data_IF_805532959898
#
_entry.id   IF_805532959898
#
_cell.length_a   1.000
_cell.length_b   1.000
_cell.length_c   1.000
_cell.angle_alpha   90.00
_cell.angle_beta   90.00
_cell.angle_gamma   90.00
#
_symmetry.space_group_name_H-M   'P 1'
#
loop_
_entity.id
_entity.type
_entity.pdbx_description
1 polymer ?
#
# COMPACT_ATOMS: atom_id res chain seq x y z
N UNK A 1 66.67 1.98 -18.22
CA UNK A 1 67.94 1.15 -18.74
C UNK A 1 67.42 -0.29 -19.49
N UNK A 2 67.93 -1.02 -19.65
CA UNK A 2 67.71 -1.91 -21.16
C UNK A 2 67.39 -3.26 -20.25
N UNK A 3 66.67 -4.08 -21.19
CA UNK A 3 66.60 -5.62 -21.37
C UNK A 3 67.41 -6.31 -20.03
N UNK A 4 67.50 -7.79 -20.05
CA UNK A 4 66.52 -8.87 -20.26
C UNK A 4 65.99 -9.73 -19.01
N UNK A 5 66.22 -10.83 -18.70
CA UNK A 5 66.25 -12.32 -19.61
C UNK A 5 65.01 -13.28 -18.88
N UNK A 6 64.65 -13.80 -20.29
CA UNK A 6 64.35 -16.08 -19.70
C UNK A 6 63.30 -16.17 -18.62
N UNK A 7 62.75 -16.92 -18.66
CA UNK A 7 61.97 -18.11 -18.39
C UNK A 7 63.15 -19.34 -18.14
N UNK A 8 62.77 -19.97 -16.53
CA UNK A 8 62.54 -21.30 -16.65
C UNK A 8 62.52 -22.07 -15.29
N UNK A 9 61.48 -22.85 -14.66
CA UNK A 9 61.55 -23.85 -14.11
C UNK A 9 60.04 -24.28 -14.04
N UNK A 10 59.28 -25.81 -14.20
CA UNK A 10 58.26 -26.37 -14.58
C UNK A 10 58.06 -28.18 -13.93
N UNK A 11 57.19 -28.37 -13.78
CA UNK A 11 56.70 -29.72 -12.82
C UNK A 11 57.28 -29.90 -11.30
N UNK A 12 56.74 -29.96 -10.58
CA UNK A 12 55.60 -31.13 -10.58
C UNK A 12 54.22 -30.52 -9.82
N UNK A 13 53.41 -31.67 -10.66
CA UNK A 13 51.74 -32.36 -10.26
C UNK A 13 51.36 -31.67 -8.44
N UNK A 14 50.48 -32.36 -8.36
CA UNK A 14 48.70 -32.63 -9.54
C UNK A 14 47.36 -31.64 -9.37
N UNK A 15 46.54 -32.18 -10.58
CA UNK A 15 45.78 -31.67 -10.93
C UNK A 15 44.80 -31.83 -9.89
N UNK A 16 43.95 -30.89 -9.36
CA UNK A 16 42.66 -30.60 -8.79
C UNK A 16 41.32 -29.98 -10.13
N UNK A 17 40.40 -30.54 -10.29
CA UNK A 17 39.72 -29.96 -11.22
C UNK A 17 39.04 -29.08 -10.25
N UNK A 18 39.23 -27.65 -10.27
CA UNK A 18 37.98 -26.35 -10.27
C UNK A 18 37.63 -25.79 -11.69
N UNK A 19 36.71 -26.57 -12.25
CA UNK A 19 35.91 -26.29 -12.79
C UNK A 19 35.04 -25.09 -11.87
N UNK A 20 35.66 -23.60 -12.59
CA UNK A 20 35.06 -22.78 -12.21
C UNK A 20 34.40 -22.39 -13.26
N UNK A 21 32.91 -22.87 -12.94
CA UNK A 21 31.27 -23.11 -13.66
C UNK A 21 31.16 -21.35 -13.93
N UNK A 22 31.59 -21.29 -14.90
CA UNK A 22 31.21 -20.18 -15.71
C UNK A 22 29.68 -20.06 -15.89
N UNK A 23 29.04 -18.42 -14.92
CA UNK A 23 27.33 -18.76 -14.93
C UNK A 23 26.74 -18.66 -16.14
N UNK A 24 26.20 -20.10 -16.15
CA UNK A 24 25.84 -20.03 -17.47
C UNK A 24 24.62 -18.84 -17.56
N UNK A 25 25.29 -18.15 -18.77
CA UNK A 25 24.30 -16.91 -19.73
C UNK A 25 23.18 -17.50 -19.87
N UNK A 26 22.42 -16.40 -18.63
CA UNK A 26 20.75 -16.48 -19.17
C UNK A 26 20.43 -17.24 -20.28
N UNK A 27 19.36 -18.15 -20.64
CA UNK A 27 18.85 -18.14 -21.89
C UNK A 27 17.74 -17.03 -22.22
N UNK A 28 17.84 -16.24 -23.04
CA UNK A 28 17.04 -14.79 -23.00
C UNK A 28 15.98 -15.46 -24.41
N UNK A 29 16.45 -16.91 -24.96
CA UNK A 29 15.69 -17.10 -26.33
C UNK A 29 14.16 -17.31 -25.93
N UNK A 30 13.39 -16.39 -26.99
CA UNK A 30 11.90 -16.07 -26.85
C UNK A 30 11.23 -17.93 -26.88
N UNK A 31 10.37 -18.55 -26.22
CA UNK A 31 9.81 -19.21 -25.90
C UNK A 31 7.88 -19.21 -25.78
N UNK A 32 7.21 -20.03 -26.58
CA UNK A 32 6.08 -19.70 -26.45
C UNK A 32 5.64 -20.70 -24.94
N UNK A 33 4.38 -19.84 -23.90
CA UNK A 33 4.18 -20.33 -22.36
C UNK A 33 2.95 -20.18 -22.99
N UNK A 34 2.05 -20.99 -22.18
CA UNK A 34 0.47 -21.34 -21.78
C UNK A 34 0.01 -20.74 -20.62
N UNK A 35 -0.71 -19.56 -20.51
CA UNK A 35 -0.89 -19.34 -18.99
C UNK A 35 -2.11 -19.99 -17.98
N UNK A 36 -1.39 -20.46 -17.40
CA UNK A 36 -2.88 -21.52 -16.73
C UNK A 36 -3.12 -21.01 -15.13
N UNK A 37 -2.42 -19.83 -14.95
CA UNK A 37 -2.61 -19.38 -13.16
C UNK A 37 -2.32 -17.69 -13.07
N UNK A 38 -3.08 -16.96 -12.46
CA UNK A 38 -2.38 -15.46 -12.33
C UNK A 38 -1.50 -15.44 -10.34
N UNK A 39 -0.35 -15.37 -10.34
CA UNK A 39 0.33 -14.69 -8.87
C UNK A 39 -0.04 -13.70 -8.08
N UNK A 40 -0.23 -13.64 -6.67
CA UNK A 40 -0.62 -12.70 -5.86
C UNK A 40 0.03 -11.36 -6.31
N UNK A 41 1.22 -11.63 -7.05
CA UNK A 41 1.70 -10.04 -7.47
C UNK A 41 1.40 -9.31 -8.79
N UNK A 42 0.55 -10.42 -9.61
CA UNK A 42 0.28 -10.16 -10.92
C UNK A 42 1.19 -10.74 -12.59
N UNK A 43 1.60 -11.94 -11.66
CA UNK A 43 1.95 -12.06 -12.84
C UNK A 43 1.95 -13.53 -13.54
N UNK A 44 1.11 -14.18 -14.77
CA UNK A 44 0.59 -15.11 -15.52
C UNK A 44 1.59 -16.27 -14.70
N UNK A 45 1.06 -17.68 -14.33
CA UNK A 45 1.74 -18.54 -14.05
C UNK A 45 1.81 -19.59 -15.64
N UNK A 46 3.24 -20.14 -15.86
CA UNK A 46 3.39 -21.01 -16.86
C UNK A 46 3.99 -22.24 -16.36
N UNK A 47 3.89 -23.50 -17.03
CA UNK A 47 4.84 -24.70 -16.77
C UNK A 47 5.60 -25.15 -17.84
N UNK A 48 6.86 -25.44 -17.81
CA UNK A 48 8.00 -25.81 -18.76
C UNK A 48 7.79 -26.92 -18.96
N UNK A 49 8.55 -27.86 -19.35
CA UNK A 49 8.05 -29.22 -19.92
C UNK A 49 8.81 -30.19 -18.61
N UNK A 50 9.77 -29.51 -18.17
CA UNK A 50 10.44 -30.07 -16.78
C UNK A 50 9.59 -29.93 -15.55
N UNK A 51 8.19 -29.42 -16.02
CA UNK A 51 6.70 -29.26 -14.50
C UNK A 51 7.74 -27.89 -13.54
N UNK A 52 8.36 -27.26 -14.04
CA UNK A 52 9.27 -26.22 -13.29
C UNK A 52 8.34 -24.74 -13.49
N UNK A 53 7.81 -24.23 -13.01
CA UNK A 53 7.23 -22.97 -13.10
C UNK A 53 7.48 -21.77 -13.21
N UNK A 54 7.03 -20.97 -13.89
CA UNK A 54 7.57 -19.57 -14.61
C UNK A 54 7.02 -18.65 -14.25
N UNK A 55 7.06 -17.13 -13.90
CA UNK A 55 6.33 -16.39 -13.55
C UNK A 55 6.12 -15.22 -14.59
N UNK A 56 5.34 -15.32 -15.72
CA UNK A 56 5.75 -13.97 -16.49
C UNK A 56 4.52 -13.03 -16.43
N UNK A 57 5.67 -11.66 -16.76
CA UNK A 57 5.01 -10.41 -16.47
C UNK A 57 4.51 -9.56 -17.31
N UNK A 58 2.94 -9.65 -17.50
CA UNK A 58 2.17 -8.97 -18.47
C UNK A 58 1.39 -10.10 -19.06
N UNK A 59 1.18 -11.35 -18.65
CA UNK A 59 0.26 -12.18 -19.09
C UNK A 59 -0.41 -12.41 -18.29
N UNK A 60 -1.81 -12.86 -18.58
CA UNK A 60 -3.06 -13.61 -18.10
C UNK A 60 -3.86 -14.94 -17.99
N UNK A 61 -4.43 -15.45 -17.34
CA UNK A 61 -4.67 -17.16 -17.78
C UNK A 61 -5.45 -17.08 -18.50
N UNK A 62 -5.51 -18.13 -19.12
CA UNK A 62 -6.41 -18.56 -20.43
C UNK A 62 -5.13 -17.80 -21.51
N UNK A 63 -4.48 -17.46 -21.81
CA UNK A 63 -3.21 -16.87 -22.61
C UNK A 63 -2.63 -17.88 -23.21
N UNK A 64 -1.79 -17.75 -24.76
CA UNK A 64 -1.09 -18.10 -25.16
C UNK A 64 0.25 -16.79 -26.16
N UNK A 65 1.42 -17.08 -24.89
CA UNK A 65 2.53 -15.80 -24.93
C UNK A 65 3.60 -16.17 -25.44
N UNK A 66 4.24 -15.16 -26.08
CA UNK A 66 6.26 -15.49 -26.75
C UNK A 66 6.98 -14.91 -25.50
N UNK A 67 7.36 -15.24 -24.51
CA UNK A 67 7.56 -15.08 -23.41
C UNK A 67 9.72 -15.03 -23.52
N UNK A 68 10.42 -14.12 -22.35
CA UNK A 68 11.72 -13.99 -23.01
C UNK A 68 12.02 -14.18 -21.45
N UNK A 69 13.08 -14.95 -20.66
CA UNK A 69 13.34 -15.20 -19.15
C UNK A 69 14.27 -13.81 -18.81
N UNK A 70 13.96 -13.41 -17.67
CA UNK A 70 14.30 -12.45 -17.21
C UNK A 70 15.16 -12.63 -15.66
N UNK A 71 14.89 -14.20 -15.45
CA UNK A 71 15.92 -14.75 -13.95
C UNK A 71 15.40 -16.26 -14.11
N UNK A 72 16.35 -16.38 -13.18
CA UNK A 72 16.46 -18.04 -13.01
C UNK A 72 16.90 -18.74 -11.52
N UNK A 73 15.77 -18.95 -10.76
CA UNK A 73 16.19 -19.77 -9.70
C UNK A 73 16.34 -21.43 -9.19
N UNK A 74 16.17 -21.91 -8.19
CA UNK A 74 15.90 -23.17 -7.82
C UNK A 74 14.29 -23.85 -8.24
N UNK A 75 13.28 -22.96 -7.47
CA UNK A 75 12.30 -23.14 -7.49
C UNK A 75 11.69 -22.38 -8.71
N UNK A 76 11.41 -21.00 -9.19
CA UNK A 76 10.65 -21.06 -10.50
C UNK A 76 11.69 -19.87 -11.30
N UNK A 77 11.47 -20.04 -12.62
CA UNK A 77 11.95 -18.97 -13.55
C UNK A 77 11.37 -17.74 -13.39
N UNK A 78 11.73 -16.19 -13.97
CA UNK A 78 10.75 -15.36 -14.06
C UNK A 78 11.22 -14.77 -15.74
N UNK A 79 10.07 -14.06 -16.13
CA UNK A 79 10.11 -13.96 -17.95
C UNK A 79 9.22 -12.48 -17.63
N UNK A 80 9.27 -11.92 -19.08
CA UNK A 80 8.63 -11.06 -19.48
C UNK A 80 7.66 -11.30 -21.10
N UNK A 81 6.05 -11.18 -20.76
CA UNK A 81 5.91 -11.23 -22.51
C UNK A 81 6.46 -10.60 -23.32
N UNK A 82 6.51 -10.78 -24.05
CA UNK A 82 6.94 -9.73 -25.90
C UNK A 82 6.14 -10.01 -26.55
N UNK A 83 5.08 -11.06 -26.79
CA UNK A 83 4.17 -10.66 -27.62
C UNK A 83 2.53 -11.84 -27.14
N UNK A 84 1.39 -11.54 -26.96
CA UNK A 84 0.26 -11.76 -26.63
C UNK A 84 -0.36 -12.69 -27.93
N UNK A 85 -0.27 -14.08 -28.22
CA UNK A 85 -0.26 -15.06 -29.18
C UNK A 85 -2.18 -15.01 -29.48
N UNK A 86 -2.48 -15.84 -27.85
CA UNK A 86 -3.90 -15.54 -28.20
C UNK A 86 -4.12 -14.87 -26.58
N UNK A 87 -4.82 -13.61 -26.38
CA UNK A 87 -5.48 -12.83 -25.64
C UNK A 87 -6.14 -13.65 -24.80
N UNK A 88 -6.59 -13.32 -23.57
CA UNK A 88 -7.97 -13.45 -22.90
C UNK A 88 -8.65 -12.64 -22.74
N UNK A 89 -10.16 -13.19 -22.80
CA UNK A 89 -11.42 -12.33 -23.27
C UNK A 89 -11.15 -11.18 -21.83
N UNK A 90 -10.44 -10.97 -21.01
CA UNK A 90 -10.85 -9.95 -19.55
C UNK A 90 -9.42 -9.42 -20.32
N UNK A 91 -8.40 -9.62 -20.87
CA UNK A 91 -7.22 -8.53 -22.07
C UNK A 91 -8.18 -7.52 -22.23
N UNK A 92 -7.44 -5.95 -21.55
CA UNK A 92 -7.96 -4.96 -21.99
C UNK A 92 -6.83 -4.12 -21.86
N UNK A 93 -7.17 -2.92 -22.92
CA UNK A 93 -5.82 -2.72 -23.25
C UNK A 93 -4.97 -1.48 -22.30
N UNK A 94 -4.27 -1.44 -21.73
CA UNK A 94 -3.60 -0.24 -20.45
C UNK A 94 -4.13 0.80 -20.75
N UNK A 95 -4.93 1.73 -19.85
CA UNK A 95 -5.10 3.36 -20.13
C UNK A 95 -3.80 4.14 -19.84
N UNK A 96 -2.69 3.83 -18.91
CA UNK A 96 -1.59 4.51 -18.94
C UNK A 96 -0.44 4.46 -20.07
N UNK A 97 0.40 5.22 -20.69
CA UNK A 97 1.15 4.90 -21.65
C UNK A 97 2.45 4.49 -21.03
N UNK A 98 2.35 4.60 -19.33
CA UNK A 98 3.43 4.16 -18.51
C UNK A 98 3.51 2.71 -18.01
N UNK A 99 2.36 2.32 -18.39
CA UNK A 99 2.21 0.79 -17.57
C UNK A 99 3.41 -0.13 -18.34
N UNK A 100 3.82 -1.55 -17.58
CA UNK A 100 5.05 -2.18 -17.71
C UNK A 100 6.31 -1.35 -17.36
N UNK A 101 6.35 -0.26 -17.54
CA UNK A 101 7.80 0.72 -17.05
C UNK A 101 7.46 0.68 -15.71
N UNK A 102 6.52 1.98 -15.56
CA UNK A 102 6.12 1.90 -14.12
C UNK A 102 5.86 1.07 -13.29
N UNK A 103 6.15 0.84 -11.79
CA UNK A 103 5.63 -0.05 -10.74
C UNK A 103 4.75 0.23 -9.74
N UNK A 104 4.16 1.52 -10.05
CA UNK A 104 2.69 2.06 -9.17
C UNK A 104 1.31 0.73 -9.85
N UNK A 105 1.23 0.30 -11.28
CA UNK A 105 0.60 -0.45 -11.35
C UNK A 105 0.89 -2.10 -12.12
N UNK A 106 0.20 -2.89 -11.59
CA UNK A 106 0.52 -3.96 -12.00
C UNK A 106 -0.56 -4.86 -13.07
N UNK A 107 -1.81 -4.14 -12.85
CA UNK A 107 -2.98 -5.13 -13.48
C UNK A 107 -3.63 -4.19 -14.66
N UNK A 108 -3.46 -3.34 -15.12
CA UNK A 108 -3.67 -2.21 -16.26
C UNK A 108 -4.46 -2.78 -17.39
N UNK A 109 -3.83 -4.03 -17.67
CA UNK A 109 -4.10 -5.16 -18.61
C UNK A 109 -5.13 -6.38 -18.85
N UNK A 110 -5.16 -6.26 -17.27
CA UNK A 110 -6.99 -6.94 -16.66
C UNK A 110 -7.87 -6.13 -16.56
N UNK A 111 -9.01 -6.78 -16.99
CA UNK A 111 -10.68 -6.20 -17.10
C UNK A 111 -10.71 -5.68 -15.66
N UNK A 112 -11.36 -4.77 -15.23
CA UNK A 112 -11.12 -4.21 -13.58
C UNK A 112 -12.39 -5.06 -12.83
N UNK A 113 -13.33 -5.43 -13.32
CA UNK A 113 -14.11 -6.11 -13.01
C UNK A 113 -13.94 -7.90 -12.59
N UNK A 114 -12.62 -8.03 -13.50
CA UNK A 114 -11.76 -9.35 -13.20
C UNK A 114 -10.99 -8.96 -12.01
N UNK A 115 -10.06 -7.84 -11.87
CA UNK A 115 -8.93 -7.76 -10.95
C UNK A 115 -9.78 -8.14 -9.69
N UNK A 116 -10.31 -7.91 -9.18
CA UNK A 116 -11.13 -8.01 -8.00
C UNK A 116 -11.62 -9.54 -7.54
N UNK A 117 -11.99 -9.91 -8.61
CA UNK A 117 -11.86 -12.04 -8.69
C UNK A 117 -10.69 -12.10 -8.28
N UNK A 118 -9.85 -11.56 -9.12
CA UNK A 118 -8.34 -12.40 -9.09
C UNK A 118 -7.91 -12.07 -7.33
N UNK A 119 -8.32 -10.76 -7.21
CA UNK A 119 -7.93 -10.84 -5.40
C UNK A 119 -8.38 -11.01 -4.57
N UNK A 120 -10.02 -11.83 -4.76
CA UNK A 120 -10.75 -12.72 -4.17
C UNK A 120 -10.23 -14.18 -4.08
N UNK A 121 -9.49 -14.54 -5.36
CA UNK A 121 -8.70 -15.88 -4.94
C UNK A 121 -7.48 -15.84 -4.34
N UNK A 122 -6.93 -14.72 -4.29
CA UNK A 122 -6.16 -15.00 -3.17
C UNK A 122 -6.26 -14.62 -1.75
N UNK A 123 -7.32 -13.80 -1.32
CA UNK A 123 -8.23 -14.23 -0.18
C UNK A 123 -8.27 -15.66 0.57
N UNK A 124 -9.33 -16.12 -1.01
CA UNK A 124 -9.46 -17.65 -0.57
C UNK A 124 -8.29 -18.42 -0.31
N UNK A 125 -7.52 -18.90 -1.46
CA UNK A 125 -5.57 -19.82 -1.23
C UNK A 125 -5.59 -19.21 0.09
N UNK A 126 -5.20 -18.01 1.08
CA UNK A 126 -4.68 -17.90 2.15
C UNK A 126 -5.22 -18.75 3.08
N UNK A 127 -6.64 -18.26 3.02
CA UNK A 127 -7.57 -19.29 4.37
C UNK A 127 -7.64 -20.43 4.00
N UNK A 128 -7.63 -20.88 3.12
CA UNK A 128 -7.53 -22.46 2.80
C UNK A 128 -5.88 -23.05 3.16
N UNK A 129 -4.94 -22.52 2.85
CA UNK A 129 -3.69 -23.13 3.11
C UNK A 129 -2.70 -22.46 4.23
N UNK A 130 -3.03 -21.70 4.68
CA UNK A 130 -2.08 -20.64 5.86
C UNK A 130 -3.33 -20.55 7.14
N UNK A 131 -4.58 -20.62 7.27
CA UNK A 131 -5.34 -20.38 8.26
C UNK A 131 -6.14 -21.66 8.78
N UNK A 132 -6.34 -22.73 7.69
CA UNK A 132 -7.05 -23.29 7.61
C UNK A 132 -8.10 -23.59 7.86
N UNK A 133 -8.91 -22.19 7.34
CA UNK A 133 -10.26 -21.90 7.70
C UNK A 133 -11.37 -21.57 6.38
N UNK A 134 -12.68 -21.93 6.43
CA UNK A 134 -13.07 -21.07 5.22
C UNK A 134 -14.28 -20.17 5.69
N UNK A 135 -15.11 -19.06 5.39
CA UNK A 135 -15.99 -18.86 5.81
C UNK A 135 -17.49 -19.31 5.72
N UNK A 136 -18.79 -19.40 6.33
CA UNK A 136 -20.01 -19.46 6.45
C UNK A 136 -19.97 -19.12 5.32
N UNK A 137 -20.20 -17.44 4.94
CA UNK A 137 -20.45 -17.17 3.68
C UNK A 137 -19.25 -16.10 2.73
N UNK A 138 -19.00 -16.03 1.65
CA UNK A 138 -18.07 -14.98 1.25
C UNK A 138 -19.12 -14.01 0.63
N UNK A 139 -18.74 -13.06 1.13
CA UNK A 139 -19.31 -11.42 1.00
C UNK A 139 -19.35 -11.07 -0.77
N UNK A 140 -19.75 -10.53 -1.85
CA UNK A 140 -20.01 -9.77 -2.76
C UNK A 140 -18.46 -8.72 -2.53
N UNK A 141 -17.50 -8.12 -3.34
CA UNK A 141 -16.32 -7.48 -3.80
C UNK A 141 -17.39 -6.37 -3.37
N UNK A 142 -16.47 -5.24 -2.60
CA UNK A 142 -16.59 -3.94 -2.28
C UNK A 142 -15.70 -3.06 -3.35
N UNK A 143 -16.08 -2.78 -4.14
CA UNK A 143 -16.01 -1.70 -5.33
C UNK A 143 -16.02 0.07 -4.93
N UNK A 144 -15.54 0.52 -6.24
CA UNK A 144 -15.73 2.22 -6.32
C UNK A 144 -14.88 2.76 -7.87
N UNK A 145 -14.67 3.75 -8.10
CA UNK A 145 -14.02 4.25 -9.22
C UNK A 145 -12.51 3.11 -9.48
N UNK A 146 -12.41 2.51 -10.53
CA UNK A 146 -10.88 2.31 -10.77
C UNK A 146 -10.22 3.30 -11.10
N UNK A 147 -10.41 4.50 -11.38
CA UNK A 147 -9.20 5.23 -11.80
C UNK A 147 -9.66 6.66 -11.08
N UNK A 148 -8.78 7.87 -11.15
CA UNK A 148 -8.54 8.96 -9.99
C UNK A 148 -8.97 8.92 -8.88
N UNK A 149 -8.66 7.51 -8.07
CA UNK A 149 -8.72 7.61 -6.68
C UNK A 149 -8.02 7.98 -5.65
N UNK A 150 -6.65 8.21 -6.15
CA UNK A 150 -5.71 8.26 -4.66
C UNK A 150 -5.02 9.13 -4.84
N UNK A 151 -5.51 9.85 -3.53
CA UNK A 151 -5.83 10.85 -2.76
C UNK A 151 -4.51 11.19 -1.87
N UNK A 152 -3.53 10.20 -1.29
CA UNK A 152 -2.10 10.01 -0.77
C UNK A 152 -1.09 9.29 -1.60
N UNK A 153 -0.08 9.49 -1.78
CA UNK A 153 1.11 9.30 -2.39
C UNK A 153 2.32 9.81 -1.76
N UNK A 154 3.72 9.44 -3.02
CA UNK A 154 4.93 9.45 -2.67
C UNK A 154 5.76 9.52 -4.58
N UNK A 155 5.85 10.67 -5.29
CA UNK A 155 6.16 10.69 -6.02
C UNK A 155 8.27 10.06 -5.83
N UNK A 156 9.22 9.29 -6.58
CA UNK A 156 10.06 9.66 -6.06
C UNK A 156 10.58 10.45 -7.27
N UNK A 157 12.20 11.39 -6.89
CA UNK A 157 12.77 12.60 -7.66
C UNK A 157 13.66 12.11 -7.94
N UNK A 158 13.97 12.20 -9.41
CA UNK A 158 15.84 11.23 -9.64
C UNK A 158 15.99 12.41 -10.82
N UNK A 159 17.16 13.59 -10.50
CA UNK A 159 18.24 14.38 -11.35
C UNK A 159 19.21 13.00 -12.01
N UNK A 160 18.92 13.00 -13.34
CA UNK A 160 19.43 12.41 -14.54
C UNK A 160 20.91 13.46 -15.37
N UNK A 161 21.95 14.03 -15.33
CA UNK A 161 22.85 14.80 -15.57
C UNK A 161 22.97 14.51 -17.16
N UNK A 162 23.27 13.41 -17.32
CA UNK A 162 23.08 12.51 -18.68
C UNK A 162 22.37 13.12 -19.50
N UNK A 163 21.41 13.32 -19.03
CA UNK A 163 19.81 13.86 -20.30
C UNK A 163 19.45 15.27 -19.96
N UNK A 164 20.75 15.77 -19.01
CA UNK A 164 20.37 17.26 -18.68
C UNK A 164 18.83 17.91 -17.50
N UNK A 165 18.18 17.04 -17.23
CA UNK A 165 16.63 16.30 -17.17
C UNK A 165 16.86 15.62 -15.35
N UNK A 166 15.54 16.19 -14.56
CA UNK A 166 15.03 15.86 -13.45
C UNK A 166 13.55 15.26 -13.71
N UNK A 167 13.66 13.81 -13.54
CA UNK A 167 12.50 12.76 -13.42
C UNK A 167 11.74 12.62 -12.46
N UNK A 168 10.55 13.14 -12.51
CA UNK A 168 9.69 12.93 -11.15
C UNK A 168 8.18 11.28 -11.82
N UNK A 169 7.96 10.84 -10.69
CA UNK A 169 6.95 9.87 -11.02
C UNK A 169 7.24 8.53 -9.92
N UNK A 170 6.60 8.07 -9.92
CA UNK A 170 6.23 6.15 -9.51
C UNK A 170 8.20 5.86 -9.52
N UNK A 171 8.64 4.93 -8.87
CA UNK A 171 9.85 3.71 -9.90
C UNK A 171 9.19 2.94 -10.35
N UNK A 172 10.39 2.45 -11.03
CA UNK A 172 10.37 1.48 -12.28
C UNK A 172 10.14 0.22 -11.63
N UNK A 173 9.96 -0.99 -12.11
CA UNK A 173 9.67 -2.22 -11.53
C UNK A 173 11.36 -2.42 -11.18
N UNK A 174 12.63 -1.76 -11.82
CA UNK A 174 13.37 -2.09 -11.02
C UNK A 174 13.56 -0.60 -10.02
N UNK A 175 13.24 -0.62 -8.94
CA UNK A 175 13.35 0.15 -7.96
C UNK A 175 14.99 1.24 -7.66
N UNK A 176 15.51 0.88 -8.54
CA UNK A 176 17.03 2.13 -9.06
C UNK A 176 16.39 3.27 -10.01
N UNK A 177 15.40 2.91 -10.53
CA UNK A 177 14.78 4.07 -11.97
C UNK A 177 13.27 4.47 -11.20
N UNK A 178 13.38 5.98 -12.02
CA UNK A 178 11.93 6.41 -11.14
C UNK A 178 11.95 6.82 -13.41
N UNK A 179 10.15 6.47 -12.74
CA UNK A 179 9.58 6.48 -14.81
C UNK A 179 9.29 7.96 -14.55
N UNK A 180 9.70 8.19 -15.29
CA UNK A 180 8.93 9.25 -16.28
C UNK A 180 8.08 9.52 -16.37
N UNK A 181 6.93 10.23 -15.77
CA UNK A 181 5.41 10.58 -15.49
C UNK A 181 4.81 11.35 -16.74
N UNK A 182 4.30 11.29 -17.29
CA UNK A 182 3.92 12.69 -17.84
C UNK A 182 1.93 12.82 -17.48
N UNK A 183 1.32 11.62 -16.96
CA UNK A 183 0.00 11.84 -16.55
C UNK A 183 -0.20 10.11 -15.73
N UNK A 184 -0.83 10.46 -14.54
CA UNK A 184 -1.35 8.96 -13.87
C UNK A 184 -2.78 9.27 -13.25
N UNK A 185 -3.25 8.32 -14.05
CA UNK A 185 -5.12 8.20 -14.29
C UNK A 185 -5.34 7.45 -13.24
N UNK A 186 -4.36 6.82 -11.97
CA UNK A 186 -4.64 6.17 -10.31
C UNK A 186 -4.64 7.48 -9.57
N UNK A 187 -4.38 8.68 -9.83
CA UNK A 187 -4.24 9.21 -8.84
C UNK A 187 -5.12 10.83 -9.20
N UNK A 188 -5.66 11.33 -8.31
CA UNK A 188 -6.57 12.29 -8.20
C UNK A 188 -6.18 13.74 -9.25
N UNK A 189 -7.18 13.87 -10.11
CA UNK A 189 -6.97 15.05 -11.32
C UNK A 189 -6.10 16.01 -11.40
N UNK A 190 -6.29 16.80 -10.03
CA UNK A 190 -5.63 17.72 -9.36
C UNK A 190 -3.85 17.77 -9.54
N UNK A 191 -3.48 16.27 -8.55
CA UNK A 191 -1.80 16.32 -8.70
C UNK A 191 -1.36 15.41 -9.94
N UNK A 192 -2.19 14.47 -10.82
CA UNK A 192 -2.22 14.19 -11.59
C UNK A 192 -1.74 15.10 -13.10
N UNK A 193 -2.31 16.01 -13.16
CA UNK A 193 -2.08 17.95 -13.67
C UNK A 193 -1.19 17.96 -13.64
N UNK A 194 -0.32 17.90 -12.10
CA UNK A 194 1.29 18.83 -11.67
C UNK A 194 2.07 17.96 -12.31
N UNK A 195 1.93 16.77 -12.64
CA UNK A 195 3.08 15.73 -12.62
C UNK A 195 4.43 16.16 -13.65
N UNK A 196 3.77 17.04 -14.74
CA UNK A 196 4.81 17.27 -15.99
C UNK A 196 5.37 18.88 -15.12
N UNK A 197 4.96 19.99 -14.22
CA UNK A 197 5.23 20.89 -13.26
C UNK A 197 5.96 21.01 -12.48
N UNK A 198 6.07 19.27 -12.09
CA UNK A 198 6.88 19.19 -10.93
C UNK A 198 7.66 18.66 -11.32
N UNK A 199 8.30 18.15 -12.44
CA UNK A 199 9.43 18.20 -13.17
C UNK A 199 10.31 19.01 -13.89
N UNK A 200 9.39 20.08 -14.28
CA UNK A 200 10.18 21.56 -14.66
C UNK A 200 10.34 22.34 -13.11
N UNK A 201 9.84 22.52 -12.22
CA UNK A 201 10.11 23.13 -11.17
C UNK A 201 11.30 22.68 -10.65
N UNK A 202 11.43 21.29 -10.48
CA UNK A 202 12.95 20.74 -9.82
C UNK A 202 13.57 21.00 -10.71
N UNK A 203 14.11 21.13 -11.85
CA UNK A 203 15.00 21.17 -12.75
C UNK A 203 15.07 22.74 -12.80
N UNK A 204 14.70 23.83 -12.17
CA UNK A 204 14.37 25.18 -12.04
C UNK A 204 15.58 25.47 -10.93
N UNK A 205 15.52 24.17 -9.69
CA UNK A 205 15.82 24.41 -8.33
C UNK A 205 17.78 24.34 -8.08
N UNK A 206 18.00 25.51 -7.83
CA UNK A 206 19.56 24.70 -7.16
C UNK A 206 19.64 23.68 -6.60
N UNK A 207 19.00 23.10 -5.70
CA UNK A 207 18.57 22.26 -4.54
C UNK A 207 18.41 20.61 -5.60
N UNK A 208 18.10 20.82 -7.04
CA UNK A 208 17.66 20.09 -7.87
C UNK A 208 18.09 18.86 -7.85
N UNK A 209 19.80 18.47 -7.79
CA UNK A 209 20.17 16.96 -7.03
C UNK A 209 20.14 16.43 -5.91
N UNK A 210 19.57 16.98 -4.47
CA UNK A 210 19.59 16.71 -3.57
C UNK A 210 17.80 16.86 -2.96
N UNK A 211 16.87 16.75 -3.58
CA UNK A 211 15.72 16.58 -3.34
C UNK A 211 15.16 14.98 -4.18
N UNK A 212 14.95 14.13 -2.91
CA UNK A 212 14.99 12.75 -3.57
C UNK A 212 13.14 12.38 -4.04
N UNK A 213 12.59 13.02 -3.14
CA UNK A 213 10.98 12.68 -3.42
C UNK A 213 9.95 14.39 -2.90
N UNK A 214 9.41 13.87 -3.70
CA UNK A 214 7.51 14.57 -2.66
C UNK A 214 6.99 13.63 -2.49
N UNK A 215 6.35 13.89 -1.30
CA UNK A 215 4.95 13.10 -1.45
C UNK A 215 3.65 14.35 -0.83
N UNK A 216 2.75 13.12 -1.16
CA UNK A 216 1.38 14.13 -1.52
C UNK A 216 -0.13 13.61 -0.96
N UNK A 217 -0.90 14.34 -0.39
CA UNK A 217 -2.17 14.35 0.24
C UNK A 217 -3.07 15.13 -0.60
N UNK A 218 -3.65 14.61 -0.27
CA UNK A 218 -5.35 15.57 -0.40
C UNK A 218 -6.58 15.01 0.78
N UNK A 219 -7.37 16.27 1.15
CA UNK A 219 -8.18 16.49 1.77
C UNK A 219 -9.10 17.51 1.41
N UNK A 220 -10.19 17.84 1.72
CA UNK A 220 -11.16 18.78 1.08
C UNK A 220 -11.02 20.01 1.11
N UNK A 221 -11.49 20.98 0.06
CA UNK A 221 -11.15 22.51 -0.28
C UNK A 221 -10.93 22.94 0.89
N UNK A 222 -9.98 24.13 0.91
CA UNK A 222 -10.26 25.41 1.87
C UNK A 222 -10.14 26.41 1.06
N UNK A 223 -10.72 27.88 1.34
CA UNK A 223 -10.23 28.99 0.79
C UNK A 223 -8.79 29.72 0.27
N UNK A 224 -7.91 29.30 1.27
CA UNK A 224 -6.68 29.63 0.72
C UNK A 224 -6.28 28.69 -0.41
N UNK A 225 -6.33 26.98 -0.42
CA UNK A 225 -5.27 26.50 -0.69
C UNK A 225 -6.30 25.40 -1.05
N UNK A 226 -6.68 24.42 -2.17
CA UNK A 226 -7.21 23.13 -2.56
C UNK A 226 -7.41 21.97 -2.04
N UNK A 227 -6.94 21.86 -0.51
CA UNK A 227 -7.03 21.08 0.49
C UNK A 227 -5.84 19.70 -0.38
N UNK A 228 -5.24 20.26 -0.89
CA UNK A 228 -4.30 19.14 -1.11
C UNK A 228 -2.67 19.90 -0.78
N UNK A 229 -1.68 18.56 -0.52
CA UNK A 229 -0.61 19.19 0.34
C UNK A 229 0.43 18.77 -0.51
N UNK A 230 1.53 19.14 -0.48
CA UNK A 230 3.01 19.00 -1.12
C UNK A 230 4.25 18.95 -0.18
N UNK A 231 4.71 17.75 -0.16
CA UNK A 231 6.00 17.79 1.17
C UNK A 231 7.20 17.50 0.22
N UNK A 232 7.93 18.43 0.21
CA UNK A 232 9.63 18.33 -0.53
C UNK A 232 10.34 18.18 0.32
N UNK A 233 10.71 17.06 0.11
CA UNK A 233 12.54 16.67 0.93
C UNK A 233 13.25 16.90 0.48
N UNK A 234 14.66 17.80 1.68
CA UNK A 234 15.46 18.31 0.48
C UNK A 234 16.58 17.74 1.71
N UNK A 235 17.61 17.25 1.10
CA UNK A 235 18.83 16.74 2.15
C UNK A 235 20.01 17.89 2.25
N UNK A 236 19.44 19.07 1.86
CA UNK A 236 20.79 20.24 2.18
C UNK A 236 19.93 21.18 2.25
N UNK A 237 20.25 22.63 2.84
CA UNK A 237 19.47 23.64 2.99
C UNK A 237 18.83 24.18 1.76
N UNK A 238 17.86 24.98 1.11
CA UNK A 238 17.50 25.31 0.39
C UNK A 238 17.74 27.22 0.07
N UNK A 239 18.12 27.54 -0.81
CA UNK A 239 18.46 28.74 -1.09
C UNK A 239 16.74 29.94 -1.02
N UNK A 240 17.29 31.12 -0.68
CA UNK A 240 15.70 31.81 -0.59
C UNK A 240 15.20 32.31 -1.97
N UNK A 241 15.83 31.52 -3.63
CA UNK A 241 15.67 31.39 -4.42
C UNK A 241 14.48 30.45 -5.15
N UNK A 242 15.37 28.49 -4.18
CA UNK A 242 14.78 27.53 -4.58
C UNK A 242 13.02 27.79 -3.35
N UNK A 243 13.18 28.68 -2.16
CA UNK A 243 12.13 28.48 -1.76
C UNK A 243 11.12 29.62 -1.93
N UNK A 244 11.27 30.58 -2.92
CA UNK A 244 10.37 31.56 -3.50
C UNK A 244 9.98 31.02 -4.47
N UNK A 245 10.65 29.84 -5.30
CA UNK A 245 9.73 29.32 -6.46
C UNK A 245 9.07 28.00 -6.01
N UNK A 246 9.60 27.22 -5.00
CA UNK A 246 8.15 26.56 -3.98
C UNK A 246 7.42 27.18 -3.81
N UNK A 247 7.01 28.29 -3.33
CA UNK A 247 6.17 29.04 -2.30
C UNK A 247 5.36 29.52 -3.91
N UNK A 248 5.92 30.22 -5.03
CA UNK A 248 5.42 30.59 -6.16
C UNK A 248 4.08 29.90 -6.92
N UNK A 249 5.11 28.35 -6.75
CA UNK A 249 4.35 27.27 -7.36
C UNK A 249 3.33 26.59 -6.63
N UNK A 250 3.05 26.81 -5.10
CA UNK A 250 1.93 26.68 -4.53
C UNK A 250 1.01 27.58 -4.16
N UNK A 251 1.21 28.84 -4.61
CA UNK A 251 0.03 29.81 -4.70
C UNK A 251 -0.62 29.64 -6.24
N UNK A 252 0.17 29.38 -7.14
CA UNK A 252 -0.38 29.14 -8.32
C UNK A 252 -0.37 27.82 -8.74
N UNK A 253 -0.50 26.76 -8.56
CA UNK A 253 -1.54 25.42 -8.07
C UNK A 253 -2.75 25.59 -6.98
N UNK A 254 -2.77 26.58 -6.15
CA UNK A 254 -3.10 26.49 -5.20
C UNK A 254 -3.04 25.13 -3.95
N UNK A 255 -2.05 24.31 -3.89
CA UNK A 255 -1.54 23.57 -3.08
C UNK A 255 -0.29 24.21 -1.76
N UNK A 256 -0.70 23.42 -0.79
CA UNK A 256 -0.34 23.57 0.32
C UNK A 256 1.11 22.81 0.45
N UNK A 257 2.06 24.04 0.55
CA UNK A 257 3.96 23.43 0.71
C UNK A 257 4.30 23.73 2.04
N UNK A 258 5.01 22.30 1.69
CA UNK A 258 5.69 21.47 3.09
C UNK A 258 7.76 21.10 3.01
N UNK A 259 7.91 21.55 3.58
CA UNK A 259 9.27 21.23 3.36
C UNK A 259 9.59 20.30 4.47
N UNK A 260 10.86 19.35 4.11
CA UNK A 260 11.05 18.26 5.35
C UNK A 260 12.55 17.92 4.89
N UNK A 261 13.70 19.00 5.75
CA UNK A 261 14.97 18.43 6.10
C UNK A 261 15.06 17.37 6.20
N UNK A 262 14.95 16.18 7.70
CA UNK A 262 15.40 15.54 8.25
C UNK A 262 14.30 14.74 7.81
N UNK A 263 14.00 14.60 9.68
CA UNK A 263 12.53 13.76 10.10
C UNK A 263 11.43 13.63 9.90
N UNK A 264 10.24 12.58 10.07
CA UNK A 264 8.90 13.43 9.69
C UNK A 264 8.65 14.43 11.14
N UNK A 265 9.28 14.55 12.34
CA UNK A 265 9.45 15.46 12.71
C UNK A 265 9.73 17.39 12.16
N UNK A 266 10.30 17.22 10.96
CA UNK A 266 11.08 18.60 10.28
C UNK A 266 10.17 18.81 9.71
N UNK A 267 9.07 18.41 9.19
CA UNK A 267 8.05 18.91 8.44
C UNK A 267 7.27 19.77 8.74
N UNK A 268 7.67 21.10 7.89
CA UNK A 268 6.71 22.37 8.38
C UNK A 268 6.42 22.96 6.94
N UNK A 269 5.28 24.19 6.81
CA UNK A 269 4.68 24.98 6.48
C UNK A 269 5.85 26.00 5.81
N UNK A 270 5.74 25.60 4.51
CA UNK A 270 6.27 27.33 3.39
C UNK A 270 5.08 27.87 3.54
N UNK A 271 3.99 27.24 2.60
CA UNK A 271 3.04 28.31 2.11
C UNK A 271 1.53 27.64 2.30
N UNK A 272 0.11 27.51 2.71
CA UNK A 272 0.17 28.77 3.74
C UNK A 272 0.85 28.76 4.97
N UNK A 273 0.80 29.51 6.01
CA UNK A 273 1.84 29.15 7.06
C UNK A 273 1.09 28.24 8.12
N UNK A 274 -0.17 28.27 7.81
CA UNK A 274 -0.53 26.82 9.34
C UNK A 274 -1.77 26.38 8.46
N UNK A 275 -1.55 25.43 6.88
CA UNK A 275 -2.55 24.95 6.24
C UNK A 275 -3.80 23.88 7.80
N UNK A 276 -4.48 24.26 6.96
CA UNK A 276 -5.57 23.25 8.04
C UNK A 276 -6.57 22.14 6.94
N UNK A 277 -5.50 21.22 7.43
CA UNK A 277 -5.88 20.13 6.37
C UNK A 277 -6.58 18.97 7.42
N UNK A 278 -7.68 18.50 6.43
CA UNK A 278 -8.91 17.75 7.20
C UNK A 278 -9.36 16.96 5.75
N UNK A 279 -10.65 15.65 6.38
CA UNK A 279 -11.62 15.56 4.76
C UNK A 279 -12.88 14.85 5.88
N UNK A 280 -13.91 15.04 5.09
CA UNK A 280 -15.15 14.76 5.83
C UNK A 280 -16.10 13.32 5.75
N UNK A 281 -16.39 12.61 6.69
CA UNK A 281 -17.26 11.68 6.54
C UNK A 281 -18.25 12.00 6.73
N UNK A 282 -19.52 12.19 5.95
CA UNK A 282 -21.01 13.26 5.93
C UNK A 282 -21.67 11.98 6.49
N UNK A 283 -21.54 10.43 6.37
CA UNK A 283 -22.57 9.75 6.56
C UNK A 283 -22.50 9.50 8.50
N UNK A 284 -21.52 10.10 9.21
CA UNK A 284 -21.17 10.30 10.69
C UNK A 284 -21.42 11.59 10.84
N UNK A 285 -21.60 12.67 10.36
CA UNK A 285 -20.73 14.06 10.72
C UNK A 285 -19.89 14.43 11.38
N UNK A 286 -18.36 13.21 10.35
CA UNK A 286 -17.36 13.42 11.39
C UNK A 286 -16.34 14.31 10.28
N UNK A 287 -15.53 15.30 10.43
CA UNK A 287 -14.15 15.64 10.36
C UNK A 287 -12.83 15.35 10.42
N UNK A 288 -12.19 14.54 9.64
CA UNK A 288 -11.19 13.97 10.55
C UNK A 288 -10.05 14.93 10.45
N UNK A 289 -9.42 15.87 10.88
CA UNK A 289 -7.95 16.86 10.49
C UNK A 289 -6.70 15.10 10.56
N UNK A 290 -6.03 16.03 9.46
CA UNK A 290 -4.35 15.24 9.65
C UNK A 290 -3.25 16.03 9.13
N UNK A 291 -2.14 15.24 9.32
CA UNK A 291 -1.04 16.48 8.98
C UNK A 291 -0.03 15.58 7.91
N UNK A 292 0.46 16.34 6.84
CA UNK A 292 0.79 16.23 5.53
C UNK A 292 0.88 14.42 5.53
N UNK A 293 2.00 13.94 6.56
CA UNK A 293 2.70 12.63 6.51
C UNK A 293 1.96 11.46 7.34
N UNK A 294 0.40 12.30 7.52
CA UNK A 294 -0.30 10.87 8.55
C UNK A 294 -0.36 9.50 7.47
N UNK A 295 -1.06 8.85 8.15
CA UNK A 295 -1.97 7.94 7.29
C UNK A 295 -3.87 8.14 6.90
N UNK A 296 -3.69 7.95 5.77
CA UNK A 296 -5.25 8.84 5.65
C UNK A 296 -5.39 7.23 4.51
N UNK A 297 -6.29 6.75 4.65
CA UNK A 297 -6.87 5.18 3.70
C UNK A 297 -6.74 6.33 2.25
N UNK A 298 -6.68 5.71 1.14
CA UNK A 298 -5.98 6.03 -0.06
C UNK A 298 -6.74 6.30 -1.10
N UNK A 299 -7.77 6.04 -0.67
CA UNK A 299 -9.11 5.73 -1.92
C UNK A 299 -10.37 6.51 -0.77
N UNK A 300 -11.26 7.16 -1.28
CA UNK A 300 -11.56 8.27 -0.05
C UNK A 300 -13.27 7.81 0.10
N UNK A 301 -13.58 7.16 -1.70
CA UNK A 301 -14.95 6.84 -1.76
C UNK A 301 -15.61 5.08 -1.25
N UNK A 302 -14.08 4.52 -1.45
CA UNK A 302 -14.19 2.93 -0.83
C UNK A 302 -14.16 2.98 0.60
N UNK A 303 -12.82 4.36 1.20
CA UNK A 303 -13.15 4.54 2.76
C UNK A 303 -14.42 4.45 3.57
N UNK A 304 -15.46 5.29 2.94
CA UNK A 304 -16.73 5.50 3.72
C UNK A 304 -17.67 4.33 3.41
N UNK A 305 -17.36 3.35 1.86
CA UNK A 305 -17.99 2.35 1.60
C UNK A 305 -17.36 1.15 3.49
N UNK A 306 -16.41 1.11 3.23
CA UNK A 306 -15.72 0.17 3.95
C UNK A 306 -15.92 0.56 5.17
N UNK A 307 -15.92 1.81 6.04
CA UNK A 307 -16.76 2.27 6.89
C UNK A 307 -18.11 1.97 7.24
N UNK A 308 -19.06 2.09 6.36
CA UNK A 308 -20.37 1.47 6.48
C UNK A 308 -20.50 -0.22 6.75
N UNK A 309 -19.82 -0.31 5.58
CA UNK A 309 -19.57 -2.27 5.50
C UNK A 309 -19.29 -3.00 7.26
N UNK A 310 -18.51 -2.41 7.40
CA UNK A 310 -17.56 -2.52 8.99
C UNK A 310 -18.34 -2.29 10.36
N UNK A 311 -19.02 -0.89 10.68
CA UNK A 311 -20.47 -0.69 11.17
C UNK A 311 -21.68 -1.46 10.99
N UNK A 312 -22.00 -2.04 9.46
CA UNK A 312 -22.62 -3.37 9.84
C UNK A 312 -22.10 -4.39 9.68
N UNK A 313 -21.53 -5.06 9.88
CA UNK A 313 -20.73 -5.91 9.95
C UNK A 313 -20.53 -6.03 11.61
N UNK A 314 -20.41 -5.17 12.56
CA UNK A 314 -19.96 -5.10 13.34
C UNK A 314 -21.61 -5.05 14.31
N UNK A 315 -22.27 -4.67 13.55
CA UNK A 315 -23.61 -4.74 14.47
C UNK A 315 -23.90 -3.79 16.09
N UNK A 316 -23.45 -2.73 16.29
CA UNK A 316 -23.55 -1.94 17.36
C UNK A 316 -24.52 -1.63 17.78
N UNK A 317 -24.69 -1.81 18.92
CA UNK A 317 -25.83 -0.77 19.65
C UNK A 317 -25.62 -0.19 20.45
N UNK A 318 -26.53 0.66 21.06
CA UNK A 318 -26.17 2.18 21.39
C UNK A 318 -25.54 1.85 22.98
N UNK A 319 -25.63 0.80 23.82
CA UNK A 319 -25.02 0.26 25.07
C UNK A 319 -23.70 0.05 25.04
N UNK A 320 -23.06 -0.40 23.62
CA UNK A 320 -21.83 -1.30 23.48
C UNK A 320 -20.26 -0.80 23.84
N UNK A 321 -19.58 -0.77 24.24
CA UNK A 321 -18.26 -0.64 24.32
C UNK A 321 -17.07 -1.39 23.47
N UNK A 322 -17.00 -0.33 22.71
CA UNK A 322 -16.24 -1.01 21.32
C UNK A 322 -14.62 -1.00 21.50
N UNK A 323 -13.96 -1.96 21.53
CA UNK A 323 -12.18 -1.85 20.90
C UNK A 323 -12.26 -1.51 19.96
N UNK A 324 -11.05 -0.40 19.77
CA UNK A 324 -10.49 -0.42 18.37
C UNK A 324 -9.58 -0.08 18.38
N UNK A 325 -8.42 -1.33 17.84
CA UNK A 325 -7.20 -1.70 17.55
C UNK A 325 -6.40 -1.29 16.12
N UNK A 326 -5.37 -0.86 16.24
CA UNK A 326 -4.57 -0.12 15.16
C UNK A 326 -5.55 1.27 14.43
N UNK A 327 -6.00 1.63 15.26
CA UNK A 327 -7.52 2.74 15.19
C UNK A 327 -6.83 4.00 14.15
N UNK A 328 -5.41 4.00 14.15
CA UNK A 328 -5.00 5.59 13.81
C UNK A 328 -5.24 7.16 14.52
N UNK A 329 -5.74 7.58 13.31
CA UNK A 329 -6.12 8.87 13.77
C UNK A 329 -7.79 8.83 14.27
N UNK A 330 -8.10 7.37 14.02
CA UNK A 330 -10.03 7.59 13.86
C UNK A 330 -11.01 7.40 12.88
N UNK A 331 -10.49 6.78 12.27
CA UNK A 331 -11.06 6.16 11.04
C UNK A 331 -12.35 5.55 10.69
N UNK A 332 -12.67 4.94 12.40
CA UNK A 332 -13.46 4.07 12.15
C UNK A 332 -13.99 4.39 13.97
N UNK A 333 -13.33 5.08 14.64
CA UNK A 333 -13.94 4.99 16.02
C UNK A 333 -14.37 6.37 16.16
N UNK A 334 -14.59 6.87 15.11
CA UNK A 334 -15.33 8.61 14.86
C UNK A 334 -16.66 8.11 14.83
N UNK A 335 -16.41 7.32 13.53
CA UNK A 335 -17.85 7.27 13.24
C UNK A 335 -18.29 5.75 14.38
N UNK A 336 -18.26 5.20 14.84
CA UNK A 336 -18.68 4.26 15.72
C UNK A 336 -19.08 5.40 17.30
N UNK A 337 -18.68 6.17 17.32
CA UNK A 337 -18.42 6.98 18.72
C UNK A 337 -20.24 8.11 18.74
N UNK A 338 -20.41 7.46 17.67
CA UNK A 338 -21.59 8.53 16.55
C UNK A 338 -23.01 7.50 16.91
N UNK A 339 -22.20 6.27 17.13
CA UNK A 339 -23.51 5.06 17.68
C UNK A 339 -23.54 4.61 18.88
N UNK A 340 -22.85 4.17 19.76
CA UNK A 340 -22.35 3.34 20.71
C UNK A 340 -22.29 4.24 22.04
N UNK A 341 -22.35 3.53 23.10
CA UNK A 341 -21.70 4.36 24.85
C UNK A 341 -20.59 4.36 24.60
N UNK A 342 -19.46 3.77 24.04
CA UNK A 342 -18.25 4.31 24.45
C UNK A 342 -17.57 3.80 23.63
N UNK A 343 -16.11 4.43 22.87
CA UNK A 343 -15.46 3.79 21.94
C UNK A 343 -13.73 3.46 22.55
N UNK A 344 -13.14 2.89 22.44
CA UNK A 344 -11.46 3.09 22.99
C UNK A 344 -10.57 2.53 21.83
N UNK A 345 -10.07 3.63 21.17
CA UNK A 345 -9.00 3.58 20.31
C UNK A 345 -7.43 3.01 20.57
N UNK A 346 -6.82 2.07 20.00
CA UNK A 346 -5.79 1.97 20.52
C UNK A 346 -4.21 1.76 19.01
N UNK A 347 -3.95 2.69 19.79
CA UNK A 347 -2.59 2.94 17.95
C UNK A 347 -1.49 3.09 18.68
N UNK A 348 -0.21 2.27 17.76
CA UNK A 348 0.86 2.20 18.15
C UNK A 348 2.15 3.37 18.12
N UNK A 349 1.49 4.53 17.19
CA UNK A 349 2.14 5.57 17.32
C UNK A 349 1.25 7.02 17.77
N UNK A 350 2.25 7.32 18.93
CA UNK A 350 1.91 8.63 19.83
C UNK A 350 1.56 9.68 19.08
N UNK A 351 1.85 10.13 18.01
CA UNK A 351 1.43 11.27 17.33
C UNK A 351 0.30 10.88 17.07
N UNK A 352 -0.57 9.98 16.06
CA UNK A 352 -1.78 9.62 15.09
C UNK A 352 -3.01 9.77 16.88
N UNK A 353 -2.08 8.76 17.73
CA UNK A 353 -2.93 8.76 19.40
C UNK A 353 -3.61 10.44 19.19
N UNK A 354 -2.58 11.35 19.19
CA UNK A 354 -3.01 12.76 19.89
C UNK A 354 -3.36 13.38 18.55
N UNK A 355 -3.68 12.88 17.82
CA UNK A 355 -4.18 14.12 16.22
C UNK A 355 -5.82 13.23 16.57
N UNK A 356 -6.07 11.54 16.67
CA UNK A 356 -7.33 11.05 17.50
C UNK A 356 -7.87 11.79 18.24
N UNK A 357 -7.66 12.12 19.66
CA UNK A 357 -7.27 13.47 20.42
C UNK A 357 -8.41 14.72 20.17
N UNK A 358 -7.37 15.31 18.87
CA UNK A 358 -8.22 16.09 18.46
C UNK A 358 -9.16 16.31 17.81
N UNK A 359 -9.49 14.87 16.73
CA UNK A 359 -10.45 15.02 15.73
C UNK A 359 -11.41 14.61 16.98
N UNK A 360 -11.37 13.75 18.21
CA UNK A 360 -12.52 13.42 18.94
C UNK A 360 -13.34 14.56 19.50
N UNK A 361 -11.99 15.84 19.94
CA UNK A 361 -12.76 17.38 20.83
C UNK A 361 -13.63 18.21 19.17
N UNK A 362 -12.87 18.00 18.12
CA UNK A 362 -13.23 18.52 17.05
C UNK A 362 -14.61 18.28 17.06
N UNK A 363 -14.95 17.32 16.95
CA UNK A 363 -16.43 16.61 16.73
C UNK A 363 -17.12 16.65 17.61
N UNK A 364 -16.86 16.86 18.78
CA UNK A 364 -17.45 17.03 20.48
C UNK A 364 -17.95 15.48 20.68
N UNK A 365 -16.75 14.07 20.41
CA UNK A 365 -17.11 12.87 20.48
C UNK A 365 -16.38 12.87 21.80
N UNK A 366 -17.03 13.29 22.95
CA UNK A 366 -16.29 12.62 24.62
C UNK A 366 -16.53 11.34 24.58
N UNK A 367 -17.42 10.40 24.43
CA UNK A 367 -17.06 9.04 24.38
C UNK A 367 -15.98 8.03 23.34
N UNK A 368 -15.07 9.00 22.89
CA UNK A 368 -14.18 8.50 22.14
C UNK A 368 -13.28 8.64 22.70
N UNK A 369 -12.81 7.28 23.64
CA UNK A 369 -10.89 7.75 24.51
C UNK A 369 -10.20 6.68 23.18
N UNK A 370 -8.94 7.14 23.60
CA UNK A 370 -7.44 7.12 22.62
C UNK A 370 -6.13 6.47 23.62
N UNK A 371 -5.64 5.50 23.72
CA UNK A 371 -3.97 5.20 24.08
C UNK A 371 -2.85 5.25 22.80
N UNK A 372 -1.64 5.57 23.77
CA UNK A 372 -0.66 5.01 22.99
C UNK A 372 0.10 4.16 23.77
N UNK A 373 -0.14 2.48 22.70
CA UNK A 373 0.87 1.25 22.96
C UNK A 373 1.18 0.33 21.82
N UNK A 374 2.38 0.29 22.15
CA UNK A 374 2.63 -0.91 21.14
C UNK A 374 2.07 -2.47 20.97
N UNK A 375 1.42 -2.74 19.95
CA UNK A 375 0.40 -3.77 20.04
C UNK A 375 1.15 -4.99 19.97
N UNK A 376 2.43 -4.72 19.59
CA UNK A 376 3.10 -6.25 19.60
C UNK A 376 3.93 -6.49 20.80
N UNK A 377 3.78 -5.76 21.73
CA UNK A 377 4.39 -6.06 23.26
C UNK A 377 3.48 -6.34 24.22
N UNK A 378 3.96 -6.63 25.30
CA UNK A 378 2.93 -7.46 26.28
C UNK A 378 1.99 -6.17 27.36
N UNK A 379 0.75 -5.93 26.73
CA UNK A 379 -0.29 -5.08 26.88
C UNK A 379 -1.13 -5.93 28.47
N UNK A 380 -0.89 -6.91 28.41
CA UNK A 380 -1.77 -7.70 29.72
C UNK A 380 -2.14 -6.24 30.94
N UNK A 381 -0.81 -5.61 31.21
CA UNK A 381 -0.75 -4.35 31.99
C UNK A 381 -1.66 -3.24 32.23
N UNK A 382 -1.77 -3.01 30.99
CA UNK A 382 -2.06 -1.76 30.32
C UNK A 382 -3.60 -0.85 31.13
N UNK A 383 -3.66 0.24 30.95
CA UNK A 383 -5.42 0.63 31.23
C UNK A 383 -6.68 0.07 31.07
N UNK A 384 -6.32 0.43 29.46
CA UNK A 384 -7.51 -0.37 28.74
C UNK A 384 -7.92 -1.54 28.98
N UNK A 385 -7.11 -2.51 28.65
CA UNK A 385 -7.04 -4.07 28.57
C UNK A 385 -7.98 -4.23 29.87
N UNK A 386 -7.99 -3.63 30.92
CA UNK A 386 -9.10 -3.89 32.43
C UNK A 386 -10.44 -3.59 32.29
N UNK A 387 -10.72 -2.53 31.42
CA UNK A 387 -12.25 -2.05 31.17
C UNK A 387 -13.05 -2.65 30.58
N UNK A 388 -13.12 -4.26 30.15
CA UNK A 388 -14.43 -4.76 28.95
C UNK A 388 -14.49 -4.46 27.99
N UNK A 389 -15.05 -4.75 27.03
CA UNK A 389 -15.55 -4.42 26.09
C UNK A 389 -16.58 -5.69 25.16
N UNK A 390 -17.68 -5.33 24.74
CA UNK A 390 -18.69 -5.85 23.98
C UNK A 390 -18.30 -6.58 22.50
N UNK A 391 -17.34 -5.69 21.71
CA UNK A 391 -17.17 -5.82 20.38
C UNK A 391 -15.61 -5.38 19.81
N UNK A 392 -15.29 -5.88 18.79
CA UNK A 392 -13.70 -5.71 18.59
C UNK A 392 -13.49 -5.34 16.99
N UNK A 393 -13.27 -4.28 17.17
CA UNK A 393 -12.66 -3.89 15.67
C UNK A 393 -10.97 -4.01 15.34
N UNK A 394 -10.23 -4.40 14.17
CA UNK A 394 -8.81 -4.95 13.53
C UNK A 394 -8.29 -3.94 12.21
N UNK A 395 -8.02 -2.82 12.59
CA UNK A 395 -7.28 -2.80 10.83
C UNK A 395 -5.62 -2.61 11.12
N UNK A 396 -5.33 -3.91 11.58
CA UNK A 396 -3.47 -4.01 11.97
C UNK A 396 -2.61 -3.55 10.19
N UNK A 397 -1.25 -3.30 11.18
CA UNK A 397 -0.41 -3.35 9.72
C UNK A 397 -0.14 -4.49 9.45
N UNK A 398 0.89 -4.58 8.16
CA UNK A 398 0.92 -6.10 7.48
C UNK A 398 1.40 -7.19 8.38
N UNK A 399 1.95 -6.91 9.63
CA UNK A 399 2.19 -8.39 10.22
C UNK A 399 1.34 -8.95 10.47
N UNK A 400 -0.14 -8.46 10.47
CA UNK A 400 -1.49 -8.98 11.61
C UNK A 400 -1.22 -8.48 13.03
N UNK A 401 -2.43 -8.95 13.77
CA UNK A 401 -2.48 -8.78 15.31
C UNK A 401 -2.18 -10.02 15.74
N UNK A 402 -1.68 -10.86 15.83
CA UNK A 402 -1.91 -12.25 16.72
C UNK A 402 -1.12 -12.00 17.87
N UNK A 403 0.05 -11.03 17.78
CA UNK A 403 0.22 -10.93 19.20
C UNK A 403 -0.39 -10.34 20.83
N UNK A 404 -1.51 -9.01 20.11
CA UNK A 404 -2.38 -8.61 21.43
C UNK A 404 -3.89 -9.94 21.19
N UNK A 405 -4.18 -10.28 20.03
CA UNK A 405 -5.39 -11.11 19.94
C UNK A 405 -4.85 -12.51 20.72
N UNK A 406 -3.21 -12.92 21.13
CA UNK A 406 -2.74 -13.80 22.37
C UNK A 406 -3.26 -13.78 23.57
N UNK A 407 -3.23 -11.99 23.66
CA UNK A 407 -3.42 -11.21 25.23
C UNK A 407 -4.67 -11.23 25.89
N UNK A 408 -5.95 -10.43 24.19
CA UNK A 408 -7.07 -10.36 24.96
C UNK A 408 -8.09 -11.72 25.67
N UNK A 409 -8.93 -10.92 26.24
CA UNK A 409 -9.81 -12.23 26.66
C UNK A 409 -10.83 -12.13 25.87
N UNK A 410 -10.44 -12.93 24.77
CA UNK A 410 -11.44 -12.82 23.42
C UNK A 410 -12.84 -13.57 23.79
N UNK A 411 -12.98 -14.34 24.32
CA UNK A 411 -14.48 -15.06 25.57
C UNK A 411 -15.61 -13.69 25.34
N UNK A 412 -15.00 -12.70 25.80
CA UNK A 412 -15.70 -11.62 26.42
C UNK A 412 -16.66 -10.81 24.85
N UNK A 413 -15.62 -10.52 23.95
CA UNK A 413 -16.79 -9.80 22.90
C UNK A 413 -17.41 -11.19 22.23
N UNK A 414 -18.75 -10.07 21.81
CA UNK A 414 -19.93 -10.51 21.30
C UNK A 414 -19.38 -10.64 19.47
N UNK A 415 -18.79 -10.31 19.36
CA UNK A 415 -18.72 -9.99 17.56
C UNK A 415 -17.21 -9.70 17.47
N UNK A 416 -15.85 -9.89 16.79
CA UNK A 416 -15.05 -9.55 15.90
C UNK A 416 -15.24 -8.74 14.30
N UNK A 417 -14.94 -7.44 14.03
CA UNK A 417 -14.47 -7.81 12.34
C UNK A 417 -12.99 -7.29 12.61
N UNK A 418 -12.43 -7.70 11.63
CA UNK A 418 -10.89 -8.02 10.88
C UNK A 418 -10.95 -7.11 9.60
N UNK A 419 -10.42 -6.26 9.39
CA UNK A 419 -10.23 -5.41 8.21
C UNK A 419 -8.83 -5.48 7.79
N UNK A 420 -8.09 -5.82 6.67
CA UNK A 420 -6.66 -6.26 6.63
C UNK A 420 -6.05 -5.83 4.80
N UNK A 421 -5.24 -5.35 4.92
CA UNK A 421 -4.06 -4.90 3.79
C UNK A 421 -3.56 -5.87 2.92
N UNK A 422 -3.49 -7.37 4.39
CA UNK A 422 -2.81 -8.46 3.98
C UNK A 422 -2.78 -9.83 4.41
N UNK A 423 -3.65 -10.45 3.23
CA UNK A 423 -4.90 -11.61 3.10
C UNK A 423 -3.80 -12.90 4.29
N UNK A 424 -2.29 -12.95 3.89
CA UNK A 424 -1.89 -14.08 4.38
C UNK A 424 -1.74 -14.21 5.89
N UNK A 425 -1.64 -12.89 6.62
CA UNK A 425 -1.35 -12.52 8.24
C UNK A 425 -2.75 -12.66 8.58
N UNK A 426 -3.88 -11.75 7.89
CA UNK A 426 -5.15 -12.47 8.06
C UNK A 426 -5.78 -13.87 8.20
N UNK A 427 -4.96 -14.17 7.35
CA UNK A 427 -5.38 -15.88 6.96
C UNK A 427 -4.90 -16.99 8.34
N UNK A 428 -3.63 -16.58 9.17
CA UNK A 428 -2.95 -16.72 10.38
C UNK A 428 -3.50 -16.37 11.34
N UNK A 429 -4.25 -15.23 11.16
CA UNK A 429 -5.24 -14.67 12.92
C UNK A 429 -6.39 -15.68 12.67
N UNK A 430 -6.85 -15.55 11.30
CA UNK A 430 -8.33 -16.52 11.40
C UNK A 430 -8.35 -17.30 11.49
N UNK A 431 -6.99 -18.45 11.15
CA UNK A 431 -6.77 -19.69 11.73
C UNK A 431 -6.95 -20.03 13.82
N UNK A 432 -6.14 -18.86 13.97
CA UNK A 432 -6.23 -18.75 15.39
C UNK A 432 -7.07 -18.59 15.88
N UNK A 433 -8.18 -17.49 15.57
CA UNK A 433 -9.70 -17.06 16.46
C UNK A 433 -10.02 -18.57 16.23
N UNK A 434 -10.38 -18.94 14.97
CA UNK A 434 -11.59 -20.40 14.95
C UNK A 434 -11.10 -21.44 15.23
N UNK A 435 -9.57 -21.83 14.63
CA UNK A 435 -9.06 -23.48 15.20
C UNK A 435 -8.76 -23.29 16.93
N UNK A 436 -8.10 -21.99 17.67
CA UNK A 436 -7.58 -21.89 18.75
C UNK A 436 -8.63 -21.41 20.02
N UNK A 437 -9.24 -20.55 19.24
CA UNK A 437 -10.00 -19.69 20.08
C UNK A 437 -12.06 -20.25 20.07
N UNK A 438 -11.86 -20.94 19.43
CA UNK A 438 -13.78 -21.45 19.10
C UNK A 438 -14.76 -20.39 18.45
N UNK A 439 -14.20 -19.30 17.68
CA UNK A 439 -14.75 -18.18 16.95
C UNK A 439 -15.04 -18.95 15.94
N UNK A 440 -16.37 -18.48 15.05
CA UNK A 440 -16.71 -19.15 13.78
C UNK A 440 -16.62 -17.48 12.70
N UNK A 441 -15.56 -18.17 11.86
CA UNK A 441 -15.62 -17.17 10.47
C UNK A 441 -16.57 -17.00 9.73
N UNK A 442 -17.82 -16.41 10.20
CA UNK A 442 -19.02 -16.29 9.62
C UNK A 442 -19.14 -15.52 7.85
N UNK A 443 -18.27 -14.34 8.09
CA UNK A 443 -18.35 -13.95 6.64
C UNK A 443 -16.39 -13.49 6.02
N UNK A 444 -16.71 -13.08 5.06
CA UNK A 444 -14.93 -13.01 4.80
C UNK A 444 -14.99 -12.57 3.13
N UNK A 445 -14.94 -11.11 2.82
CA UNK A 445 -14.94 -10.61 1.38
C UNK A 445 -13.34 -9.42 1.01
N UNK A 446 -13.33 -8.96 -0.39
CA UNK A 446 -11.92 -8.16 -0.76
C UNK A 446 -12.57 -6.96 -0.75
N UNK A 447 -12.09 -6.23 -0.53
CA UNK A 447 -12.17 -4.42 -1.44
C UNK A 447 -11.37 -3.88 -2.22
N UNK A 448 -11.37 -3.37 -3.07
CA UNK A 448 -10.70 -2.37 -4.23
C UNK A 448 -10.20 -1.28 -3.56
N UNK A 449 -9.60 -1.27 -2.18
CA UNK A 449 -8.84 -0.09 -2.29
C UNK A 449 -7.57 0.50 -2.79
N UNK A 450 -7.15 -0.33 -3.41
CA UNK A 450 -5.92 -0.25 -4.62
C UNK A 450 -6.19 -0.73 -6.24
N UNK A 451 -7.55 -0.40 -7.00
CA UNK A 451 -7.50 -0.82 -8.15
C UNK A 451 -5.95 -0.23 -9.27
N UNK A 452 -6.22 -1.49 -10.17
CA UNK A 452 -4.80 -1.40 -11.03
C UNK A 452 -3.88 -2.21 -10.24
N UNK A 453 -3.77 -2.35 -9.27
CA UNK A 453 -2.34 -2.53 -7.97
C UNK A 453 -2.68 -4.63 -7.62
N UNK A 454 -2.38 -5.29 -7.68
CA UNK A 454 -1.98 -6.54 -6.88
C UNK A 454 -2.53 -6.46 -5.80
N UNK A 455 -2.74 -5.02 -4.64
CA UNK A 455 -2.62 -5.23 -2.85
C UNK A 455 -4.12 -5.24 -3.41
N UNK A 456 -4.75 -6.05 -2.08
CA UNK A 456 -5.86 -6.86 -1.56
C UNK A 456 -6.08 -6.67 -0.42
N UNK A 457 -7.06 -5.65 -0.40
CA UNK A 457 -7.05 -5.11 1.24
C UNK A 457 -8.77 -6.16 1.41
N UNK A 458 -9.03 -6.52 2.73
CA UNK A 458 -9.96 -7.97 2.86
C UNK A 458 -10.55 -7.60 4.31
N UNK A 459 -11.39 -8.25 4.07
CA UNK A 459 -12.43 -7.86 5.68
C UNK A 459 -13.11 -9.72 6.03
N UNK A 460 -12.84 -9.43 7.46
CA UNK A 460 -13.59 -10.95 7.88
C UNK A 460 -15.02 -10.16 9.17
N UNK A 461 -15.28 -11.13 9.09
CA UNK A 461 -16.48 -11.21 10.52
C UNK A 461 -16.46 -13.04 11.40
N UNK A 462 -15.85 -12.26 12.51
CA UNK A 462 -16.02 -13.20 13.17
C UNK A 462 -17.30 -13.48 14.38
N UNK A 463 -17.84 -14.47 15.01
CA UNK A 463 -18.60 -14.59 15.51
C UNK A 463 -18.57 -15.66 16.39
N UNK A 464 -19.20 -15.87 18.00
CA UNK A 464 -19.27 -17.19 18.81
C UNK A 464 -20.35 -18.40 18.22
N UNK A 465 -19.68 -19.30 18.20
CA UNK A 465 -20.12 -20.65 17.91
C UNK A 465 -20.96 -20.83 18.94
#
# INVERSE_FOLDING_TARGET
MRCTHLRQYAALLPSSLRHVARSRRLDQTPFSADIVDLTHDGRGVARLPDGKAVFVAGALPGEQVMAMRTARSRHFDEATTLEVVSASPHRVIPRCPHFGVCGGCVLQHLDADQQILAKARVLRENFERIGHVTPQRWMEPIVDRAWNYRRKGRFSVKRVDKKDRTLVGFRERDPRFVADLRECHTVIEPIAAIIPLLSGLIDGLEARATIPQIEFIAGDPRPEFDGIALVFRHLQPLSDTDASALLAFGQAQRMAIFLQPGGVDSVHALWPAAPALSFRLEDWDVELGFRPLDFIQVNAGLNRTMIARTLELLDVQPEDRVLDLFCGLGNFTLPLARRVREVVGVEGEAGLVARAKENALRNGLANAQFHAADLTQDQRGAPWMRQGFDKLLLDPPRSGAIDVLRQLPLERFGRIVYVSCHPASLARDAGYLVNERGWTLSEAGVMDMFPQTAHVESIALFEKR
#
